data_IF_018715926672
#
_entry.id   IF_018715926672
#
_cell.length_a   1.000
_cell.length_b   1.000
_cell.length_c   1.000
_cell.angle_alpha   90.00
_cell.angle_beta   90.00
_cell.angle_gamma   90.00
#
_symmetry.space_group_name_H-M   'P 1'
#
loop_
_entity.id
_entity.type
_entity.pdbx_description
1 polymer ?
#
# COMPACT_ATOMS: atom_id res chain seq x y z
N UNK A 1 -36.62 -4.75 6.37
CA UNK A 1 -35.48 -4.01 6.35
C UNK A 1 -34.48 -4.63 5.00
N UNK A 2 -33.92 -4.59 3.87
CA UNK A 2 -33.79 -5.37 3.05
C UNK A 2 -31.80 -4.99 2.36
N UNK A 3 -31.10 -5.47 4.02
CA UNK A 3 -29.99 -6.30 3.77
C UNK A 3 -29.13 -5.42 2.56
N UNK A 4 -29.36 -6.06 1.59
CA UNK A 4 -28.62 -5.66 0.19
C UNK A 4 -28.96 -4.52 -0.20
N UNK A 5 -30.16 -3.43 0.07
CA UNK A 5 -30.19 -2.09 -0.45
C UNK A 5 -29.81 -1.01 0.53
N UNK A 6 -29.52 -1.70 2.06
CA UNK A 6 -28.64 -0.89 2.67
C UNK A 6 -26.89 -1.22 2.53
N UNK A 7 -26.67 -1.90 2.08
CA UNK A 7 -25.24 -2.60 1.68
C UNK A 7 -24.51 -1.58 0.49
N UNK A 8 -25.81 -1.31 -0.58
CA UNK A 8 -25.83 -0.52 -1.86
C UNK A 8 -25.95 0.95 -1.41
N UNK A 9 -26.73 1.19 -0.27
CA UNK A 9 -26.72 2.60 0.13
C UNK A 9 -25.29 3.18 0.77
N UNK A 10 -24.34 2.08 2.05
CA UNK A 10 -23.30 2.08 2.45
C UNK A 10 -22.12 2.54 0.92
N UNK A 11 -21.95 1.87 0.20
CA UNK A 11 -21.20 1.66 -0.73
C UNK A 11 -21.39 3.17 -1.60
N UNK A 12 -22.37 3.84 -1.91
CA UNK A 12 -22.90 4.96 -2.50
C UNK A 12 -21.86 5.98 -1.89
N UNK A 13 -22.59 6.06 -0.36
CA UNK A 13 -21.95 7.15 0.76
C UNK A 13 -20.88 7.16 0.55
N UNK A 14 -19.68 6.15 0.94
CA UNK A 14 -18.24 5.91 0.72
C UNK A 14 -17.77 6.71 0.08
N UNK A 15 -18.49 6.16 -2.01
CA UNK A 15 -17.55 6.85 -2.92
C UNK A 15 -18.37 8.35 -3.30
N UNK A 16 -19.46 8.40 -2.42
CA UNK A 16 -19.72 9.84 -2.45
C UNK A 16 -18.61 10.65 -1.20
N UNK A 17 -18.35 10.53 -0.54
CA UNK A 17 -17.62 11.10 0.49
C UNK A 17 -16.27 11.28 -0.10
N UNK A 18 -15.75 10.09 -0.64
CA UNK A 18 -14.22 9.95 -1.26
C UNK A 18 -14.10 11.17 -2.56
N UNK A 19 -15.39 11.38 -3.47
CA UNK A 19 -15.12 12.28 -4.19
C UNK A 19 -15.23 13.61 -3.88
N UNK A 20 -15.69 13.57 -2.78
CA UNK A 20 -16.02 15.05 -2.25
C UNK A 20 -14.24 15.50 -1.62
N UNK A 21 -13.83 14.00 -1.14
CA UNK A 21 -12.58 14.74 -0.77
C UNK A 21 -11.28 14.89 -1.12
N UNK A 22 -11.53 14.31 -2.92
CA UNK A 22 -10.37 14.35 -3.76
C UNK A 22 -10.77 15.86 -4.66
N UNK A 23 -12.21 16.48 -4.99
CA UNK A 23 -12.30 17.31 -5.11
C UNK A 23 -11.46 18.37 -4.34
N UNK A 24 -11.22 18.61 -2.94
CA UNK A 24 -10.63 19.49 -2.52
C UNK A 24 -9.19 19.25 -2.70
N UNK A 25 -8.72 18.10 -2.69
CA UNK A 25 -7.26 17.34 -2.67
C UNK A 25 -6.89 16.45 -3.46
N UNK A 26 -7.33 16.22 -4.65
CA UNK A 26 -6.62 14.92 -5.66
C UNK A 26 -5.69 14.21 -5.03
N UNK A 27 -4.59 14.74 -5.16
CA UNK A 27 -2.92 14.46 -4.53
C UNK A 27 -3.00 13.66 -3.30
N UNK A 28 -3.64 14.26 -2.35
CA UNK A 28 -3.26 14.42 -0.80
C UNK A 28 -4.19 12.64 -0.22
N UNK A 29 -5.02 12.16 -1.20
CA UNK A 29 -6.12 10.88 -0.47
C UNK A 29 -6.04 9.91 -1.94
N UNK A 30 -4.37 9.92 -2.86
CA UNK A 30 -4.67 9.14 -3.70
C UNK A 30 -4.47 7.46 -3.53
N UNK A 31 -4.00 7.41 -2.16
CA UNK A 31 -3.40 6.31 -1.78
C UNK A 31 -5.00 5.20 -1.26
N UNK A 32 -5.67 6.06 -0.12
CA UNK A 32 -6.84 5.95 0.21
C UNK A 32 -7.97 5.27 -0.84
N UNK A 33 -7.76 6.51 -2.08
CA UNK A 33 -9.03 6.66 -3.50
C UNK A 33 -8.69 5.08 -3.77
N UNK A 34 -7.48 4.75 -3.85
CA UNK A 34 -6.89 3.35 -4.27
C UNK A 34 -7.68 1.85 -3.65
N UNK A 35 -7.37 2.36 -2.41
CA UNK A 35 -8.07 1.11 -1.34
C UNK A 35 -9.29 1.10 -1.22
N UNK A 36 -10.79 2.29 -1.54
CA UNK A 36 -12.17 1.81 -1.91
C UNK A 36 -12.86 2.01 -2.86
N UNK A 37 -11.79 2.24 -4.08
CA UNK A 37 -11.62 1.64 -5.31
C UNK A 37 -11.65 0.01 -5.95
N UNK A 38 -10.69 -0.46 -5.04
CA UNK A 38 -10.57 -1.58 -4.87
C UNK A 38 -11.54 -2.70 -3.93
N UNK A 39 -11.63 -1.85 -3.04
CA UNK A 39 -12.73 -2.38 -1.69
C UNK A 39 -12.11 -3.41 -0.72
N UNK A 40 -10.48 -2.76 -0.45
CA UNK A 40 -9.46 -3.70 0.08
C UNK A 40 -10.09 -3.17 1.23
N UNK A 41 -9.63 -4.44 1.98
CA UNK A 41 -9.84 -4.42 3.81
C UNK A 41 -8.91 -4.04 4.59
N UNK A 42 -9.37 -3.24 5.33
CA UNK A 42 -8.22 -2.95 6.59
C UNK A 42 -6.73 -3.46 6.57
N UNK A 43 -6.98 -5.02 6.72
CA UNK A 43 -5.53 -6.23 6.84
C UNK A 43 -4.71 -5.22 5.78
N UNK A 44 -5.33 -5.26 4.53
CA UNK A 44 -4.20 -5.51 3.00
C UNK A 44 -3.89 -3.77 3.36
N UNK A 45 -4.42 -2.63 3.35
CA UNK A 45 -3.91 -1.41 3.89
C UNK A 45 -3.00 -1.77 4.29
N UNK A 46 -2.93 -2.15 5.79
CA UNK A 46 -1.59 -2.54 6.38
C UNK A 46 -1.14 -3.46 6.72
N UNK A 47 -0.76 -4.18 5.21
CA UNK A 47 0.07 -4.94 4.67
C UNK A 47 0.88 -3.98 3.67
N UNK A 48 0.08 -3.72 2.84
CA UNK A 48 1.31 -2.38 2.17
C UNK A 48 2.28 -1.35 2.44
N UNK A 49 1.07 -0.85 3.64
CA UNK A 49 2.29 -0.05 4.57
C UNK A 49 3.35 -0.62 5.45
N UNK A 50 3.10 -1.90 5.81
CA UNK A 50 4.12 -2.31 6.40
C UNK A 50 5.43 -2.99 5.12
N UNK A 51 4.50 -3.20 3.83
CA UNK A 51 5.62 -3.61 3.10
C UNK A 51 6.77 -2.16 2.79
N UNK A 52 6.21 -1.02 2.84
CA UNK A 52 6.79 -0.12 2.43
C UNK A 52 7.64 0.08 3.47
N UNK A 53 7.11 -0.10 5.09
CA UNK A 53 7.83 0.49 6.45
C UNK A 53 9.08 -0.80 5.98
N UNK A 54 9.04 -1.96 5.94
CA UNK A 54 9.92 -2.89 5.64
C UNK A 54 11.20 -2.19 4.61
N UNK A 55 10.57 -2.38 3.81
CA UNK A 55 11.59 -1.13 2.26
C UNK A 55 12.47 0.01 2.91
N UNK A 56 11.78 0.75 3.61
CA UNK A 56 12.60 2.05 3.99
C UNK A 56 13.03 1.73 5.09
N UNK A 57 13.17 0.99 6.13
CA UNK A 57 14.40 0.39 7.21
C UNK A 57 15.11 -0.30 6.46
N UNK A 58 15.31 -0.81 5.46
CA UNK A 58 16.18 -1.60 4.48
C UNK A 58 17.12 -0.48 3.66
N UNK A 59 16.64 0.43 3.35
CA UNK A 59 16.95 1.32 1.89
C UNK A 59 17.66 2.31 3.19
N UNK A 60 17.36 2.70 4.70
CA UNK A 60 18.39 3.25 5.67
C UNK A 60 19.11 2.38 6.56
N UNK A 61 19.45 1.37 6.34
CA UNK A 61 20.41 0.45 7.18
C UNK A 61 20.01 0.43 8.57
N UNK A 62 18.40 0.45 8.75
CA UNK A 62 17.80 0.21 9.76
C UNK A 62 17.71 -1.54 10.39
N UNK A 63 17.99 -1.93 11.49
CA UNK A 63 17.78 -3.12 11.50
C UNK A 63 16.84 -3.91 12.47
N UNK A 64 16.18 -3.21 13.10
CA UNK A 64 14.68 -3.13 13.69
C UNK A 64 13.75 -3.61 13.04
N UNK A 65 13.12 -4.77 13.02
CA UNK A 65 11.81 -4.90 12.55
C UNK A 65 11.01 -5.71 12.78
N UNK A 66 11.01 -5.59 14.55
CA UNK A 66 10.22 -6.58 15.51
C UNK A 66 8.37 -6.02 14.70
N UNK A 67 8.18 -5.16 15.11
CA UNK A 67 6.74 -4.51 14.55
C UNK A 67 6.50 -5.15 12.88
N UNK A 68 7.06 -5.17 12.01
CA UNK A 68 6.49 -5.89 10.30
C UNK A 68 6.51 -7.45 10.47
N UNK A 69 7.87 -7.77 11.56
CA UNK A 69 8.44 -9.28 11.71
C UNK A 69 6.59 -9.64 12.40
N UNK A 70 6.32 -8.87 13.44
CA UNK A 70 4.93 -9.34 13.93
C UNK A 70 3.52 -9.93 12.97
N UNK A 71 3.51 -8.56 12.29
CA UNK A 71 2.95 -8.21 11.12
C UNK A 71 3.03 -9.46 10.09
N UNK A 72 3.98 -9.87 9.63
CA UNK A 72 3.88 -10.56 8.42
C UNK A 72 3.76 -11.90 8.90
N UNK A 73 4.76 -12.40 10.12
CA UNK A 73 4.05 -13.62 10.71
C UNK A 73 2.71 -14.05 11.14
N UNK A 74 1.83 -12.56 11.24
CA UNK A 74 0.44 -13.10 11.37
C UNK A 74 -0.25 -13.53 10.41
N UNK A 75 -0.01 -12.73 9.14
CA UNK A 75 -0.41 -13.33 7.74
C UNK A 75 0.52 -14.08 7.04
N UNK A 76 1.19 -15.05 7.50
CA UNK A 76 2.30 -15.84 6.82
C UNK A 76 2.79 -15.48 5.61
N UNK A 77 3.81 -14.48 4.86
CA UNK A 77 3.86 -13.88 4.26
C UNK A 77 5.45 -13.89 4.57
N UNK A 78 6.34 -14.66 3.97
CA UNK A 78 7.72 -14.73 3.81
C UNK A 78 8.10 -13.53 2.74
N UNK A 79 9.04 -12.06 3.81
CA UNK A 79 9.84 -11.49 3.55
C UNK A 79 11.41 -11.33 3.81
N UNK A 80 12.22 -10.75 3.42
CA UNK A 80 13.39 -10.21 3.42
C UNK A 80 13.61 -9.19 4.59
N UNK A 81 14.33 -9.71 5.43
CA UNK A 81 14.44 -8.50 6.60
C UNK A 81 15.88 -8.13 6.67
N UNK A 82 16.84 -8.42 5.95
CA UNK A 82 18.03 -8.37 5.76
C UNK A 82 18.14 -6.55 4.97
N UNK A 83 18.97 -5.86 6.19
CA UNK A 83 18.97 -4.61 5.82
C UNK A 83 20.06 -4.23 4.93
N UNK A 84 21.04 -4.76 4.95
CA UNK A 84 22.35 -5.40 3.49
C UNK A 84 21.75 -5.44 1.85
N UNK A 85 20.46 -6.05 1.75
CA UNK A 85 19.83 -6.23 0.68
C UNK A 85 19.07 -4.78 0.30
N UNK A 86 19.02 -4.38 -0.73
CA UNK A 86 18.61 -3.49 -0.93
C UNK A 86 16.90 -3.72 -1.93
N UNK A 87 15.59 -2.94 -1.66
CA UNK A 87 14.52 -3.44 -2.11
C UNK A 87 14.76 -3.59 -3.46
N UNK A 88 13.96 -4.20 -3.90
CA UNK A 88 13.55 -4.44 -5.67
C UNK A 88 12.29 -4.20 -6.01
N UNK A 89 12.00 -4.26 -7.51
CA UNK A 89 10.76 -4.04 -8.28
C UNK A 89 10.04 -5.80 -8.06
N UNK A 90 10.77 -6.60 -8.27
CA UNK A 90 10.27 -7.85 -8.51
C UNK A 90 9.86 -8.21 -7.12
N UNK A 91 10.69 -8.01 -5.63
CA UNK A 91 10.26 -8.40 -4.60
C UNK A 91 8.99 -7.64 -4.13
N UNK A 92 8.90 -5.99 -4.43
CA UNK A 92 7.54 -5.48 -4.27
C UNK A 92 6.42 -6.37 -4.62
N UNK A 93 6.36 -6.59 -6.37
CA UNK A 93 5.65 -7.14 -6.92
C UNK A 93 4.80 -8.27 -6.38
N UNK A 94 6.42 -9.22 -6.15
CA UNK A 94 6.09 -10.49 -5.48
C UNK A 94 5.53 -10.14 -4.41
N UNK A 95 5.59 -9.55 -3.31
CA UNK A 95 4.52 -9.30 -1.84
C UNK A 95 3.33 -9.03 -2.19
N UNK A 96 3.22 -7.67 -3.45
CA UNK A 96 1.97 -7.44 -3.91
C UNK A 96 0.58 -8.53 -3.89
N UNK A 97 1.49 -9.68 -4.71
CA UNK A 97 0.95 -10.53 -5.45
C UNK A 97 0.32 -11.84 -4.20
N UNK A 98 1.76 -11.93 -3.52
CA UNK A 98 1.11 -12.76 -2.42
C UNK A 98 0.17 -12.11 -1.37
N UNK A 99 0.08 -11.41 -1.10
CA UNK A 99 -1.86 -10.63 -0.26
C UNK A 99 -3.02 -10.51 -1.58
N UNK A 100 -2.69 -10.90 -2.42
CA UNK A 100 -3.78 -10.59 -3.79
C UNK A 100 -4.11 -9.00 -3.67
N UNK A 101 -3.21 -8.19 -3.94
CA UNK A 101 -3.96 -6.79 -4.19
C UNK A 101 -4.57 -7.05 -5.80
N UNK A 102 -5.33 -6.07 -5.79
CA UNK A 102 -5.82 -6.30 -7.02
C UNK A 102 -5.43 -5.00 -7.95
N UNK A 103 -4.30 -3.96 -7.41
CA UNK A 103 -4.15 -2.96 -7.95
C UNK A 103 -2.68 -3.14 -8.46
N UNK A 104 -2.39 -2.43 -9.79
CA UNK A 104 -0.93 -1.85 -10.51
C UNK A 104 -0.30 -1.39 -9.31
N UNK A 105 0.69 -2.17 -9.17
CA UNK A 105 2.40 -1.97 -8.34
C UNK A 105 3.06 -0.54 -8.53
N UNK A 106 2.88 -0.30 -9.89
CA UNK A 106 3.28 1.31 -9.73
C UNK A 106 2.57 1.98 -9.42
N UNK A 107 1.51 2.11 -10.00
CA UNK A 107 0.46 3.25 -9.82
C UNK A 107 0.07 3.11 -8.27
N UNK A 108 0.28 2.35 -7.39
CA UNK A 108 0.09 2.03 -6.26
C UNK A 108 1.53 2.77 -5.29
N UNK A 109 2.45 2.42 -5.87
CA UNK A 109 3.44 3.67 -5.48
C UNK A 109 3.50 4.73 -5.87
N UNK A 110 3.11 5.04 -6.83
CA UNK A 110 2.82 6.57 -6.88
C UNK A 110 1.67 7.36 -6.47
N UNK A 111 0.30 6.31 -6.09
CA UNK A 111 -0.54 6.82 -4.99
C UNK A 111 0.25 6.82 -3.85
N UNK A 112 0.72 6.20 -3.21
CA UNK A 112 1.45 6.43 -1.69
C UNK A 112 2.01 7.19 -1.64
N UNK A 113 3.53 7.52 -2.97
CA UNK A 113 4.49 8.45 -2.95
C UNK A 113 3.68 9.95 -2.69
N UNK A 114 2.99 10.20 -3.57
CA UNK A 114 1.88 11.73 -3.80
C UNK A 114 1.53 12.14 -2.73
N UNK A 115 1.04 11.32 -1.15
CA UNK A 115 0.66 11.81 -0.06
C UNK A 115 1.72 12.12 0.86
N UNK A 116 3.57 11.59 0.42
CA UNK A 116 4.57 11.75 1.12
C UNK A 116 4.19 11.46 2.65
N UNK A 117 3.61 10.58 2.87
CA UNK A 117 3.13 9.34 4.02
C UNK A 117 4.40 8.29 3.83
N UNK A 118 5.05 8.17 2.81
CA UNK A 118 6.27 7.11 2.29
C UNK A 118 7.52 7.89 2.27
N UNK A 119 8.74 7.68 3.22
CA UNK A 119 9.70 8.07 3.20
C UNK A 119 10.59 7.40 1.74
N UNK A 120 11.64 7.63 1.38
CA UNK A 120 12.58 7.63 0.49
C UNK A 120 12.44 6.53 -0.57
N UNK A 121 11.63 5.04 -0.12
CA UNK A 121 11.61 3.98 -0.52
C UNK A 121 10.75 3.75 -2.25
N UNK A 122 9.52 4.57 -1.85
CA UNK A 122 8.23 4.91 -2.97
C UNK A 122 9.41 5.35 -4.07
N UNK A 123 9.85 6.87 -4.06
CA UNK A 123 10.84 7.27 -5.04
C UNK A 123 11.87 6.32 -5.54
N UNK A 124 12.47 5.66 -4.60
CA UNK A 124 13.54 4.65 -5.14
C UNK A 124 12.64 3.54 -6.19
N UNK A 125 12.23 2.84 -5.69
CA UNK A 125 11.45 2.01 -6.49
C UNK A 125 11.00 2.49 -7.74
N UNK A 126 10.37 3.91 -8.08
CA UNK A 126 9.49 4.60 -8.69
C UNK A 126 10.73 4.57 -9.82
N UNK A 127 11.99 5.54 -9.41
CA UNK A 127 13.01 5.56 -10.46
C UNK A 127 13.58 4.21 -11.37
N UNK A 128 13.77 2.83 -10.43
CA UNK A 128 13.65 1.63 -10.75
C UNK A 128 12.52 0.91 -11.95
N UNK A 129 11.43 1.57 -12.04
CA UNK A 129 10.57 1.12 -12.77
C UNK A 129 10.71 1.78 -14.17
N UNK A 130 11.79 3.09 -14.26
CA UNK A 130 12.00 3.50 -15.38
C UNK A 130 12.92 3.14 -15.90
N UNK A 131 13.93 2.36 -15.12
CA UNK A 131 15.17 1.51 -15.77
C UNK A 131 14.74 0.12 -16.29
N UNK A 132 13.40 -0.35 -16.23
CA UNK A 132 12.70 -1.96 -16.85
C UNK A 132 12.48 -1.23 -18.06
#
# INVERSE_FOLDING_TARGET
MNIEQEISKLKYHKELMLTMLLHENPDKFSFYHQIINHDLEKKDEIAILNIISLFNKRLSNENTFDFEKEFFDSISLQVIYDCNVKPTIEEYEGYLKAINIPINPKYLLMAINKQKESDNVCEFLLEKYKEK
#
